data_IF_972014953064
#
_entry.id   IF_972014953064
#
_cell.length_a   1.000
_cell.length_b   1.000
_cell.length_c   1.000
_cell.angle_alpha   90.00
_cell.angle_beta   90.00
_cell.angle_gamma   90.00
#
_symmetry.space_group_name_H-M   'P 1'
#
loop_
_entity.id
_entity.type
_entity.pdbx_description
1 polymer ?
#
# COMPACT_ATOMS: atom_id res chain seq x y z
N UNK A 1 47.63 -23.94 -6.38
CA UNK A 1 46.43 -23.62 -7.20
C UNK A 1 45.39 -23.32 -7.38
N UNK A 2 44.49 -22.05 -6.58
CA UNK A 2 43.74 -21.10 -7.97
C UNK A 2 42.71 -21.55 -7.66
N UNK A 3 41.44 -21.22 -7.97
CA UNK A 3 40.34 -20.48 -8.14
C UNK A 3 39.92 -21.45 -9.11
N UNK A 4 38.08 -21.24 -9.69
CA UNK A 4 36.98 -20.65 -9.51
C UNK A 4 35.86 -21.09 -9.49
N UNK A 5 34.85 -20.87 -9.32
CA UNK A 5 34.02 -19.85 -8.50
C UNK A 5 32.44 -20.02 -8.31
N UNK A 6 31.51 -19.58 -7.28
CA UNK A 6 30.54 -20.39 -7.04
C UNK A 6 29.31 -18.95 -6.76
N UNK A 7 29.06 -18.32 -8.11
CA UNK A 7 28.73 -17.19 -8.49
C UNK A 7 26.86 -17.47 -8.38
N UNK A 8 26.12 -16.25 -7.72
CA UNK A 8 24.76 -16.15 -7.98
C UNK A 8 23.75 -16.66 -7.36
N UNK A 9 24.23 -16.68 -5.73
CA UNK A 9 22.20 -16.77 -5.01
C UNK A 9 22.23 -15.33 -5.20
N UNK A 10 21.11 -14.60 -6.05
CA UNK A 10 20.49 -13.52 -6.34
C UNK A 10 19.73 -13.02 -4.78
N UNK A 11 20.17 -12.18 -4.27
CA UNK A 11 19.59 -11.40 -3.30
C UNK A 11 18.18 -10.99 -3.56
N UNK A 12 17.38 -11.08 -2.58
CA UNK A 12 15.98 -10.60 -2.75
C UNK A 12 16.09 -9.26 -2.19
N UNK A 13 16.23 -8.44 -3.04
CA UNK A 13 16.51 -6.63 -3.09
C UNK A 13 15.31 -6.21 -1.97
N UNK A 14 14.96 -5.60 -0.88
CA UNK A 14 15.27 -4.47 -0.93
C UNK A 14 13.80 -3.63 -0.44
N UNK A 15 12.68 -4.88 -0.87
CA UNK A 15 11.18 -3.88 -0.50
C UNK A 15 11.10 -3.68 0.48
N UNK A 16 11.54 -2.72 1.72
CA UNK A 16 11.28 -2.10 2.78
C UNK A 16 9.52 -1.40 2.63
N UNK A 17 9.09 -1.89 3.67
CA UNK A 17 8.05 -1.03 4.25
C UNK A 17 8.24 0.80 3.65
N UNK A 18 7.26 0.90 3.31
CA UNK A 18 7.35 2.19 2.69
C UNK A 18 6.62 3.42 3.89
N UNK A 19 7.14 3.15 4.90
CA UNK A 19 6.76 4.21 5.99
C UNK A 19 6.83 5.91 5.55
N UNK A 20 5.51 6.32 5.95
CA UNK A 20 5.71 7.93 4.72
C UNK A 20 6.68 8.31 6.11
N UNK A 21 7.65 8.89 5.23
CA UNK A 21 9.04 9.23 6.34
C UNK A 21 9.22 10.87 5.98
N UNK A 22 8.51 11.55 6.95
CA UNK A 22 8.16 12.93 7.20
C UNK A 22 9.62 13.76 7.29
N UNK A 23 10.52 13.53 6.33
CA UNK A 23 12.09 13.73 6.15
C UNK A 23 11.64 15.20 6.82
N UNK A 24 11.91 15.62 7.78
CA UNK A 24 12.82 17.64 8.47
C UNK A 24 14.30 16.71 8.20
N UNK A 25 14.92 17.10 8.61
CA UNK A 25 16.76 17.17 8.66
C UNK A 25 16.64 17.51 9.77
N UNK A 26 16.69 16.20 10.92
CA UNK A 26 16.79 16.15 12.15
C UNK A 26 18.44 16.38 12.69
N UNK A 27 19.08 17.63 11.99
CA UNK A 27 20.54 17.48 12.48
C UNK A 27 20.45 18.16 13.82
N UNK A 28 19.50 17.81 14.72
CA UNK A 28 18.66 17.91 16.03
C UNK A 28 19.41 17.24 17.33
N UNK A 29 20.15 17.53 18.44
CA UNK A 29 20.00 17.77 19.86
C UNK A 29 18.43 17.67 20.10
N UNK A 30 17.29 17.11 19.56
CA UNK A 30 15.75 17.29 19.61
C UNK A 30 16.08 17.07 21.38
N UNK A 31 14.93 17.72 22.14
CA UNK A 31 14.01 16.82 22.87
C UNK A 31 12.55 17.10 22.08
N UNK A 32 12.26 15.60 21.63
CA UNK A 32 10.92 15.33 20.84
C UNK A 32 10.29 14.82 22.15
N UNK A 33 9.10 15.14 22.71
CA UNK A 33 8.20 14.71 23.55
C UNK A 33 7.12 13.82 22.20
N UNK A 34 7.86 12.02 22.42
CA UNK A 34 7.05 11.51 21.51
C UNK A 34 6.43 11.36 22.77
N UNK A 35 4.59 11.45 22.48
CA UNK A 35 3.61 10.99 22.70
C UNK A 35 3.21 9.47 23.10
N UNK A 36 4.43 8.51 23.38
CA UNK A 36 4.18 7.84 24.03
C UNK A 36 3.34 7.60 25.74
N UNK A 37 2.27 7.01 25.66
CA UNK A 37 1.52 7.32 27.33
C UNK A 37 2.49 7.22 28.28
N UNK A 38 3.74 7.03 28.37
CA UNK A 38 4.73 6.79 29.68
C UNK A 38 4.88 8.32 29.76
N UNK A 39 3.94 9.05 30.53
CA UNK A 39 3.85 10.62 31.06
C UNK A 39 4.82 11.05 30.85
N UNK A 40 4.63 11.94 29.95
CA UNK A 40 5.20 13.29 29.72
C UNK A 40 6.98 12.75 29.30
N UNK A 41 7.62 11.55 29.62
CA UNK A 41 8.82 11.47 29.48
C UNK A 41 9.33 11.66 28.14
N UNK A 42 10.08 13.13 28.65
CA UNK A 42 10.67 13.93 27.43
C UNK A 42 11.95 12.46 26.61
N UNK A 43 11.54 12.12 25.76
CA UNK A 43 13.26 11.10 25.03
C UNK A 43 14.02 12.33 24.48
N UNK A 44 15.11 11.72 24.83
CA UNK A 44 16.13 12.26 23.76
C UNK A 44 16.81 11.98 22.77
N UNK A 45 16.29 12.32 21.68
CA UNK A 45 16.69 11.73 20.67
C UNK A 45 18.36 12.17 20.08
N UNK A 46 18.89 11.65 19.26
CA UNK A 46 20.41 11.79 18.83
C UNK A 46 20.24 11.10 17.26
N UNK A 47 20.50 11.85 16.33
CA UNK A 47 20.64 10.97 14.89
C UNK A 47 22.13 10.57 15.07
N UNK A 48 22.26 9.47 14.15
CA UNK A 48 23.42 8.26 14.26
C UNK A 48 23.35 7.38 12.90
N UNK A 49 24.13 7.71 11.57
CA UNK A 49 23.60 6.62 10.53
C UNK A 49 22.29 7.09 10.24
N UNK A 50 21.88 8.42 9.77
CA UNK A 50 20.52 8.37 9.40
C UNK A 50 19.35 7.78 10.25
N UNK A 51 19.58 7.41 11.59
CA UNK A 51 18.27 7.16 12.37
C UNK A 51 18.06 7.93 13.27
N UNK A 52 17.25 8.12 13.94
CA UNK A 52 17.08 8.38 15.23
C UNK A 52 17.54 7.12 16.31
N UNK A 53 18.28 7.86 17.54
CA UNK A 53 18.51 6.88 18.75
C UNK A 53 18.05 7.47 20.09
N UNK A 54 18.37 6.90 20.67
CA UNK A 54 17.88 7.27 22.05
C UNK A 54 18.91 6.32 23.24
N UNK A 55 19.21 7.57 24.30
CA UNK A 55 19.89 7.03 25.42
C UNK A 55 19.35 6.13 26.61
N UNK A 56 19.87 4.90 26.70
CA UNK A 56 18.98 3.89 27.31
C UNK A 56 18.89 4.16 28.71
N UNK A 57 19.71 4.42 28.72
CA UNK A 57 20.19 4.83 30.90
C UNK A 57 19.34 5.24 31.45
N UNK A 58 18.79 6.95 30.79
CA UNK A 58 18.11 7.52 31.73
C UNK A 58 16.42 7.11 31.73
N UNK A 59 16.02 6.30 30.58
CA UNK A 59 14.92 5.40 30.39
C UNK A 59 14.92 4.28 32.04
N UNK A 60 15.61 3.71 31.73
CA UNK A 60 15.79 2.33 32.57
C UNK A 60 15.71 3.05 33.70
N UNK A 61 16.25 4.09 34.42
CA UNK A 61 16.39 4.38 36.00
C UNK A 61 14.94 5.25 35.70
N UNK A 62 14.34 6.02 35.15
CA UNK A 62 13.34 6.88 35.32
C UNK A 62 12.03 5.42 35.33
N UNK A 63 12.11 4.62 35.20
CA UNK A 63 11.73 3.30 35.26
C UNK A 63 11.27 2.76 36.58
N UNK A 64 12.60 3.09 37.72
CA UNK A 64 13.23 2.23 38.72
C UNK A 64 13.54 0.97 38.21
N UNK A 65 14.19 0.27 36.63
CA UNK A 65 14.95 -1.05 36.75
C UNK A 65 16.18 -0.71 36.98
N UNK A 66 16.72 -1.78 37.45
CA UNK A 66 18.46 -1.65 37.60
C UNK A 66 19.29 -1.37 36.13
N UNK A 67 19.90 -0.63 35.91
CA UNK A 67 20.38 -0.17 34.68
C UNK A 67 21.72 -1.83 34.65
N UNK A 68 22.04 -2.05 35.71
CA UNK A 68 23.76 -3.22 35.23
C UNK A 68 22.76 -4.20 34.59
N UNK A 69 21.77 -5.06 35.11
CA UNK A 69 20.45 -6.01 34.94
C UNK A 69 19.81 -5.97 32.92
N UNK A 70 19.74 -4.56 32.80
CA UNK A 70 18.97 -4.18 31.54
C UNK A 70 20.22 -3.60 30.25
N UNK A 71 21.09 -3.17 31.03
CA UNK A 71 22.44 -3.42 29.84
C UNK A 71 22.97 -4.88 29.25
N UNK A 72 23.08 -5.64 30.08
CA UNK A 72 23.14 -6.90 29.64
C UNK A 72 21.92 -8.21 28.36
N UNK A 73 20.56 -7.03 29.01
CA UNK A 73 19.80 -7.70 28.31
C UNK A 73 19.96 -7.34 26.70
N UNK A 74 20.10 -5.72 26.92
CA UNK A 74 19.95 -4.72 25.81
C UNK A 74 20.86 -5.65 24.97
N UNK A 75 22.60 -5.73 25.42
CA UNK A 75 23.62 -5.85 24.81
C UNK A 75 23.30 -7.26 24.14
N UNK A 76 22.91 -8.24 24.82
CA UNK A 76 22.50 -9.53 24.32
C UNK A 76 21.17 -9.25 23.54
N UNK A 77 20.27 -9.02 23.37
CA UNK A 77 19.29 -8.96 22.30
C UNK A 77 19.36 -7.87 21.12
N UNK A 78 20.11 -7.09 20.94
CA UNK A 78 20.26 -5.96 20.14
C UNK A 78 21.91 -5.61 19.60
N UNK A 79 23.03 -6.80 20.00
CA UNK A 79 24.07 -6.23 19.67
C UNK A 79 24.78 -5.65 18.36
N UNK A 80 24.03 -5.99 17.76
CA UNK A 80 24.22 -5.65 15.98
C UNK A 80 23.65 -4.51 15.76
N UNK A 81 22.86 -3.74 16.91
CA UNK A 81 22.20 -2.51 16.65
C UNK A 81 22.65 -1.27 17.32
N UNK A 82 23.03 -1.88 18.66
CA UNK A 82 23.40 -0.64 19.95
C UNK A 82 24.36 0.01 19.58
N UNK A 83 24.74 1.18 19.95
CA UNK A 83 26.07 1.96 19.80
C UNK A 83 26.30 2.68 21.09
N UNK A 84 27.40 3.01 21.30
CA UNK A 84 28.12 3.92 22.31
C UNK A 84 28.50 5.29 21.23
N UNK A 85 27.18 6.20 21.74
CA UNK A 85 26.93 7.25 21.39
C UNK A 85 28.07 8.86 21.85
N UNK A 86 28.20 9.55 21.74
CA UNK A 86 28.40 11.03 22.43
C UNK A 86 26.84 11.82 22.77
N UNK A 87 26.21 11.80 23.51
CA UNK A 87 25.11 12.39 23.86
C UNK A 87 25.10 13.18 25.47
N UNK A 88 24.18 14.26 25.06
CA UNK A 88 24.61 15.34 26.32
C UNK A 88 23.47 14.25 26.92
N UNK A 89 24.09 14.75 28.47
CA UNK A 89 23.31 14.69 29.69
C UNK A 89 22.61 15.60 30.30
N UNK A 90 21.43 15.08 31.22
CA UNK A 90 20.78 15.93 32.32
C UNK A 90 21.41 17.36 32.87
N UNK A 91 23.01 17.17 33.31
CA UNK A 91 23.78 17.97 33.33
C UNK A 91 24.46 19.10 32.12
N UNK A 92 23.92 18.86 30.94
CA UNK A 92 24.32 19.80 29.63
C UNK A 92 26.05 19.08 29.17
N UNK A 93 26.72 17.96 29.80
CA UNK A 93 27.62 17.52 29.77
C UNK A 93 27.41 16.61 28.56
N UNK A 94 28.84 15.77 27.92
CA UNK A 94 28.71 14.92 26.95
C UNK A 94 28.93 13.93 27.43
N UNK A 95 28.66 13.00 27.19
CA UNK A 95 29.02 11.22 27.70
C UNK A 95 28.75 10.56 26.86
N UNK A 96 29.45 9.26 26.00
CA UNK A 96 29.43 8.06 25.43
C UNK A 96 28.35 7.92 26.43
N UNK A 97 26.94 7.13 25.94
CA UNK A 97 25.78 6.59 25.98
C UNK A 97 25.33 5.35 25.06
N UNK A 98 25.09 4.02 25.96
CA UNK A 98 24.74 3.45 25.18
C UNK A 98 23.40 3.95 24.80
N UNK A 99 23.14 3.46 23.29
CA UNK A 99 21.77 4.13 22.78
C UNK A 99 21.52 2.88 21.88
N UNK A 100 20.16 2.98 21.94
CA UNK A 100 19.58 2.29 20.82
C UNK A 100 18.26 2.77 19.98
N UNK A 101 18.47 2.25 18.54
CA UNK A 101 17.35 2.84 17.58
C UNK A 101 16.27 2.98 18.04
N UNK A 102 15.51 3.96 17.95
CA UNK A 102 14.07 3.99 18.44
C UNK A 102 13.25 3.31 18.30
N UNK A 103 13.71 2.67 16.42
CA UNK A 103 12.65 1.48 16.27
C UNK A 103 12.61 0.22 16.65
N UNK A 104 13.65 0.60 17.72
CA UNK A 104 14.25 -1.45 18.70
C UNK A 104 13.74 -0.78 20.16
N UNK A 105 13.17 0.47 20.71
CA UNK A 105 12.53 0.83 21.98
C UNK A 105 11.41 -0.37 22.28
N UNK A 106 10.64 -0.17 21.46
CA UNK A 106 9.31 -1.22 22.00
C UNK A 106 9.57 -2.02 21.87
N UNK A 107 10.13 -2.87 21.01
CA UNK A 107 10.65 -4.23 21.09
C UNK A 107 11.44 -4.64 22.51
N UNK A 108 12.25 -3.78 22.89
CA UNK A 108 12.98 -4.02 24.26
C UNK A 108 11.24 -3.62 25.73
N UNK A 109 10.85 -2.70 25.42
CA UNK A 109 9.50 -2.18 26.58
C UNK A 109 8.67 -3.50 26.40
N UNK A 110 8.69 -4.46 25.61
CA UNK A 110 8.01 -5.51 25.58
C UNK A 110 8.67 -6.67 26.00
N UNK A 111 9.63 -6.60 26.62
CA UNK A 111 10.63 -7.85 27.82
C UNK A 111 10.52 -6.90 29.57
N UNK A 112 9.57 -6.06 29.41
CA UNK A 112 9.76 -5.88 30.71
C UNK A 112 8.91 -5.93 31.02
N UNK A 113 8.95 -6.78 32.79
CA UNK A 113 7.91 -7.29 33.65
C UNK A 113 6.92 -6.26 34.36
N UNK A 114 5.77 -5.76 34.20
CA UNK A 114 4.83 -4.97 34.62
C UNK A 114 5.47 -4.53 36.27
N UNK A 115 5.80 -6.34 36.95
CA UNK A 115 5.58 -6.50 38.53
C UNK A 115 7.43 -5.89 38.57
N UNK A 116 7.70 -5.45 38.12
CA UNK A 116 9.65 -5.01 38.18
C UNK A 116 10.12 -3.35 37.87
N UNK A 117 8.82 -2.87 37.25
CA UNK A 117 8.74 -1.34 37.07
C UNK A 117 8.38 -0.78 38.66
N UNK A 118 8.24 0.66 38.94
CA UNK A 118 7.46 1.39 40.09
C UNK A 118 6.03 1.11 40.11
N UNK A 119 5.62 1.55 41.05
CA UNK A 119 4.10 0.60 41.10
C UNK A 119 3.13 1.82 40.61
N UNK A 120 3.60 2.65 40.12
CA UNK A 120 2.76 4.12 39.34
C UNK A 120 3.05 3.54 37.81
N UNK A 121 4.07 3.18 37.25
CA UNK A 121 4.03 2.87 35.94
C UNK A 121 3.47 1.46 35.35
N UNK A 122 3.23 0.95 36.66
CA UNK A 122 2.91 -0.50 36.02
C UNK A 122 1.59 -0.75 34.80
N UNK A 123 0.78 -0.17 35.15
CA UNK A 123 -0.87 0.41 34.22
C UNK A 123 -0.35 0.77 33.20
N UNK A 124 0.93 1.79 32.95
CA UNK A 124 0.91 2.39 32.01
C UNK A 124 2.00 1.26 30.94
N UNK A 125 2.55 0.30 31.30
CA UNK A 125 3.76 -0.41 30.56
C UNK A 125 2.60 -1.31 30.68
N UNK A 126 1.52 -2.07 30.51
CA UNK A 126 0.63 -2.59 30.66
C UNK A 126 -0.41 -2.39 28.96
N UNK A 127 -1.27 -1.49 29.25
CA UNK A 127 -1.56 -0.68 28.37
C UNK A 127 -0.83 -0.24 27.23
N UNK A 128 0.19 0.30 26.96
CA UNK A 128 1.37 0.21 26.35
C UNK A 128 2.10 -1.08 25.47
N UNK A 129 1.71 -2.40 26.42
CA UNK A 129 2.13 -3.53 25.53
C UNK A 129 0.70 -3.92 25.20
N UNK A 130 -0.52 -3.91 25.25
CA UNK A 130 -1.56 -3.97 24.86
C UNK A 130 -1.69 -3.35 23.44
N UNK A 131 -1.54 -1.95 23.65
CA UNK A 131 -1.36 -1.23 22.26
C UNK A 131 -0.72 -1.73 21.06
N UNK A 132 0.88 -2.17 21.39
CA UNK A 132 1.36 -2.86 20.72
C UNK A 132 1.15 -4.07 19.91
N UNK A 133 0.65 -4.81 20.62
CA UNK A 133 -0.24 -6.59 20.29
C UNK A 133 -1.28 -6.22 19.62
N UNK A 134 -2.03 -4.81 20.14
CA UNK A 134 -3.81 -4.26 18.90
C UNK A 134 -3.06 -4.00 17.57
N UNK A 135 -1.78 -3.21 18.08
CA UNK A 135 -1.26 -2.77 16.56
C UNK A 135 -0.73 -3.62 15.77
N UNK A 136 0.15 -4.87 16.50
CA UNK A 136 0.65 -5.63 15.50
C UNK A 136 -1.10 -7.03 14.91
N UNK A 137 -1.63 -6.86 15.59
CA UNK A 137 -2.80 -7.77 14.79
C UNK A 137 -3.55 -7.10 13.84
N UNK A 138 -4.05 -5.94 14.43
CA UNK A 138 -4.37 -5.15 13.33
C UNK A 138 -4.00 -4.63 11.81
N UNK A 139 -2.73 -4.37 12.02
CA UNK A 139 -1.79 -4.66 11.26
C UNK A 139 -1.54 -6.18 10.17
N UNK A 140 -1.67 -7.19 10.57
CA UNK A 140 -1.75 -8.65 10.28
C UNK A 140 -2.95 -8.98 9.68
N UNK A 141 -4.26 -8.32 10.56
CA UNK A 141 -5.34 -9.10 9.91
C UNK A 141 -6.36 -7.88 9.02
N UNK A 142 -6.05 -6.87 9.60
CA UNK A 142 -6.79 -5.71 8.22
C UNK A 142 -6.22 -4.94 7.62
N UNK A 143 -4.53 -5.66 7.58
CA UNK A 143 -3.77 -4.97 6.54
C UNK A 143 -2.81 -3.36 6.74
N UNK A 144 -3.30 -3.03 7.48
CA UNK A 144 -3.07 -1.95 8.18
C UNK A 144 -3.13 -1.57 9.97
N UNK A 145 -2.45 -0.70 10.87
CA UNK A 145 -2.64 -0.38 11.79
C UNK A 145 -2.91 1.22 12.15
N UNK A 146 -3.70 1.62 12.58
CA UNK A 146 -3.92 3.17 12.44
C UNK A 146 -4.10 4.24 13.89
N UNK A 147 -3.12 4.93 14.44
CA UNK A 147 -3.25 5.80 15.20
C UNK A 147 -4.63 6.50 15.07
N UNK A 148 -6.18 6.02 16.21
CA UNK A 148 -7.13 7.11 16.06
C UNK A 148 -6.65 8.35 16.89
N UNK A 149 -5.99 8.61 17.68
CA UNK A 149 -5.51 9.33 18.52
C UNK A 149 -4.99 10.92 17.35
N UNK A 150 -4.86 10.11 16.26
CA UNK A 150 -3.91 11.04 14.85
C UNK A 150 -4.79 11.11 13.89
N UNK A 151 -5.64 10.67 14.01
CA UNK A 151 -7.29 10.77 12.69
C UNK A 151 -7.86 11.62 12.72
N UNK A 152 -8.29 12.21 12.00
CA UNK A 152 -8.97 13.47 12.13
C UNK A 152 -10.67 13.09 12.82
N UNK A 153 -10.76 14.28 13.70
CA UNK A 153 -12.30 14.27 14.57
C UNK A 153 -13.45 14.12 13.87
N UNK A 154 -14.67 14.14 14.13
CA UNK A 154 -15.74 13.28 13.63
C UNK A 154 -16.58 15.22 13.27
N UNK A 155 -15.91 16.10 13.39
CA UNK A 155 -16.41 17.37 12.88
C UNK A 155 -15.60 17.51 11.07
N UNK A 156 -14.41 16.98 11.43
CA UNK A 156 -13.29 17.29 10.73
C UNK A 156 -13.78 15.95 9.22
N UNK A 157 -14.55 14.89 9.66
CA UNK A 157 -14.78 13.81 8.94
C UNK A 157 -15.83 14.96 8.54
N UNK A 158 -17.20 15.10 9.04
CA UNK A 158 -18.28 16.10 8.67
C UNK A 158 -17.86 17.20 7.75
N UNK A 159 -16.64 17.80 7.76
CA UNK A 159 -16.47 19.11 6.59
C UNK A 159 -15.95 18.51 5.41
N UNK A 160 -15.15 17.67 5.55
CA UNK A 160 -14.77 16.81 4.22
C UNK A 160 -15.81 15.83 3.30
N UNK A 161 -17.13 15.36 4.15
CA UNK A 161 -18.22 15.35 3.32
C UNK A 161 -19.36 16.15 3.45
N UNK A 162 -19.23 17.38 3.31
CA UNK A 162 -20.27 18.39 2.94
C UNK A 162 -19.36 19.26 1.72
N UNK A 163 -17.81 19.26 1.92
CA UNK A 163 -16.90 20.09 0.70
C UNK A 163 -17.33 18.73 -0.68
N UNK A 164 -17.40 17.21 -0.36
CA UNK A 164 -18.05 16.30 -1.35
C UNK A 164 -19.24 16.68 -1.92
N UNK A 165 -20.23 16.35 -0.97
CA UNK A 165 -21.63 16.62 -1.12
C UNK A 165 -21.74 17.75 -1.71
N UNK A 166 -21.08 19.22 -1.48
CA UNK A 166 -21.21 19.91 -2.31
C UNK A 166 -20.69 20.38 -3.53
N UNK A 167 -19.64 19.88 -3.61
CA UNK A 167 -19.13 19.59 -5.29
C UNK A 167 -19.50 18.53 -6.00
N UNK A 168 -20.53 17.53 -6.15
CA UNK A 168 -20.78 16.25 -6.38
C UNK A 168 -22.04 16.93 -6.94
N UNK A 169 -22.51 18.21 -6.38
CA UNK A 169 -23.65 17.78 -7.06
C UNK A 169 -25.58 17.02 -6.62
N UNK A 170 -24.95 16.31 -5.97
CA UNK A 170 -26.04 15.28 -5.94
C UNK A 170 -25.63 14.14 -6.71
N UNK A 171 -24.16 13.81 -7.71
CA UNK A 171 -24.02 12.81 -8.85
C UNK A 171 -23.29 11.85 -7.81
N UNK A 172 -23.64 10.77 -7.93
CA UNK A 172 -23.58 10.03 -7.38
C UNK A 172 -22.15 9.15 -7.67
N UNK A 173 -22.04 9.24 -9.12
CA UNK A 173 -20.43 9.00 -10.07
C UNK A 173 -19.43 9.91 -9.70
N UNK A 174 -19.42 11.09 -10.01
CA UNK A 174 -18.37 12.25 -9.12
C UNK A 174 -18.49 12.03 -7.57
N UNK A 175 -19.31 12.15 -6.69
CA UNK A 175 -19.41 11.83 -5.66
C UNK A 175 -18.04 10.11 -4.75
N UNK A 176 -18.64 9.54 -5.67
CA UNK A 176 -17.44 8.11 -5.55
C UNK A 176 -16.32 8.34 -5.95
N UNK A 177 -16.21 9.58 -6.86
CA UNK A 177 -14.79 9.24 -7.89
C UNK A 177 -13.96 10.52 -7.37
N UNK A 178 -14.74 11.39 -7.05
CA UNK A 178 -14.02 12.27 -5.49
C UNK A 178 -13.31 11.58 -4.33
N UNK A 179 -14.40 10.48 -3.63
CA UNK A 179 -13.69 9.92 -2.49
C UNK A 179 -12.65 8.86 -2.76
N UNK A 180 -12.66 7.91 -4.34
CA UNK A 180 -11.97 7.21 -4.79
C UNK A 180 -10.26 7.99 -4.90
N UNK A 181 -10.59 9.27 -5.61
CA UNK A 181 -9.05 9.96 -6.00
C UNK A 181 -8.50 10.37 -4.41
N UNK A 182 -9.56 11.14 -3.70
CA UNK A 182 -8.98 11.48 -2.08
C UNK A 182 -8.13 10.12 -1.39
N UNK A 183 -9.01 9.42 -1.39
CA UNK A 183 -8.22 7.85 -0.33
C UNK A 183 -6.65 7.64 -1.52
N UNK A 184 -6.96 7.18 -2.61
CA UNK A 184 -5.35 7.27 -3.22
C UNK A 184 -4.24 8.26 -2.81
N UNK A 185 -4.89 9.48 -2.71
CA UNK A 185 -3.68 10.68 -2.80
C UNK A 185 -3.58 10.33 -1.53
N UNK A 186 -3.79 9.98 -0.91
CA UNK A 186 -3.68 9.92 0.81
C UNK A 186 -3.02 8.61 1.08
N UNK A 187 -3.15 8.00 0.38
CA UNK A 187 -2.76 6.09 0.56
C UNK A 187 -3.23 5.35 1.71
N UNK A 188 -4.55 6.10 2.16
CA UNK A 188 -5.76 5.58 3.15
C UNK A 188 -7.23 4.82 2.05
N UNK A 189 -7.53 3.55 3.00
CA UNK A 189 -8.94 3.36 2.23
C UNK A 189 -9.88 3.91 2.72
N UNK A 190 -9.97 4.41 3.58
CA UNK A 190 -11.32 5.66 4.22
C UNK A 190 -10.54 6.33 4.22
N UNK A 191 -11.46 7.78 4.05
CA UNK A 191 -11.54 9.26 4.41
C UNK A 191 -11.28 9.64 5.85
N UNK A 192 -12.41 8.46 6.50
CA UNK A 192 -12.11 8.63 8.46
C UNK A 192 -10.91 8.18 8.90
N UNK A 193 -10.05 8.02 8.22
CA UNK A 193 -8.73 7.20 8.74
C UNK A 193 -7.66 8.38 8.37
N UNK A 194 -7.55 9.61 7.67
CA UNK A 194 -6.59 10.27 7.15
C UNK A 194 -6.37 11.06 8.88
N UNK A 195 -5.14 11.14 9.02
CA UNK A 195 -4.40 11.73 9.72
C UNK A 195 -4.48 13.26 10.07
N UNK A 196 -4.89 13.82 11.14
CA UNK A 196 -5.20 15.10 11.29
C UNK A 196 -4.46 16.27 10.60
N UNK A 197 -3.09 15.61 10.69
CA UNK A 197 -1.81 16.76 10.24
C UNK A 197 -2.11 17.09 8.83
N UNK A 198 -2.91 15.75 7.73
CA UNK A 198 -3.34 16.24 6.36
C UNK A 198 -4.56 16.80 6.31
N UNK A 199 -5.12 17.21 7.35
CA UNK A 199 -6.30 17.42 6.94
C UNK A 199 -6.43 19.30 6.25
N UNK A 200 -5.64 19.86 6.14
CA UNK A 200 -6.02 21.34 5.06
C UNK A 200 -5.50 20.94 3.65
N UNK A 201 -4.35 19.90 4.06
CA UNK A 201 -4.17 19.70 2.04
C UNK A 201 -5.43 19.02 1.95
N UNK A 202 -6.20 17.97 2.69
CA UNK A 202 -7.28 17.37 2.23
C UNK A 202 -8.77 18.29 1.64
N UNK A 203 -8.25 19.24 3.03
CA UNK A 203 -9.85 20.56 2.24
C UNK A 203 -9.07 21.28 0.95
N UNK A 204 -8.09 21.31 0.76
CA UNK A 204 -7.54 22.34 -0.64
C UNK A 204 -7.64 21.18 -1.27
N UNK A 205 -7.06 19.72 -1.10
CA UNK A 205 -7.10 18.87 -2.56
C UNK A 205 -8.77 18.42 -2.96
N UNK A 206 -9.68 18.31 -1.90
CA UNK A 206 -11.31 18.17 -2.20
C UNK A 206 -11.62 19.25 -2.90
N UNK A 207 -11.11 20.75 -2.24
CA UNK A 207 -11.71 22.07 -3.02
C UNK A 207 -11.25 22.22 -4.34
N UNK A 208 -9.97 22.11 -4.97
CA UNK A 208 -9.22 22.35 -6.21
C UNK A 208 -9.09 20.96 -7.17
N UNK A 209 -9.69 19.49 -6.75
CA UNK A 209 -9.83 18.37 -7.68
C UNK A 209 -10.44 18.59 -9.36
N UNK A 210 -9.80 18.63 -10.13
CA UNK A 210 -10.61 19.29 -11.26
C UNK A 210 -11.91 17.84 -11.70
N UNK A 211 -12.59 17.81 -11.75
CA UNK A 211 -13.76 16.46 -12.22
C UNK A 211 -13.69 16.50 -13.62
N UNK A 212 -13.14 15.59 -13.62
CA UNK A 212 -13.66 15.70 -15.70
C UNK A 212 -15.19 14.76 -15.94
N UNK A 213 -16.03 15.82 -15.94
CA UNK A 213 -17.20 15.65 -16.70
C UNK A 213 -16.62 14.59 -17.94
N UNK A 214 -17.26 13.50 -18.31
CA UNK A 214 -16.73 12.50 -19.59
C UNK A 214 -17.26 13.65 -20.68
N UNK A 215 -15.93 13.04 -21.57
CA UNK A 215 -16.16 13.78 -23.27
C UNK A 215 -17.63 13.46 -23.27
N UNK A 216 -18.53 14.13 -23.93
CA UNK A 216 -19.79 14.07 -24.31
C UNK A 216 -19.78 12.53 -25.49
N UNK A 217 -20.95 12.37 -25.26
CA UNK A 217 -20.47 10.84 -26.25
C UNK A 217 -20.46 11.81 -26.85
N UNK A 218 -19.76 11.89 -28.77
CA UNK A 218 -19.93 12.15 -29.91
C UNK A 218 -20.98 11.48 -30.45
N UNK A 219 -22.30 12.40 -30.64
CA UNK A 219 -23.22 11.88 -31.28
C UNK A 219 -22.25 10.99 -32.63
N UNK A 220 -22.20 10.08 -32.93
CA UNK A 220 -22.05 9.02 -34.12
C UNK A 220 -22.33 9.92 -35.00
N UNK A 221 -22.17 10.98 -35.76
CA UNK A 221 -22.62 11.69 -36.60
C UNK A 221 -23.13 10.21 -37.76
N UNK A 222 -24.33 9.70 -38.27
CA UNK A 222 -23.94 8.57 -39.01
C UNK A 222 -23.45 8.86 -40.33
N UNK A 223 -22.11 8.53 -40.54
CA UNK A 223 -21.31 8.12 -41.78
C UNK A 223 -22.49 7.47 -42.73
N UNK A 224 -23.01 7.77 -43.73
CA UNK A 224 -23.74 7.30 -44.85
C UNK A 224 -23.13 5.41 -44.87
N UNK A 225 -23.71 4.55 -44.18
CA UNK A 225 -22.86 3.48 -44.46
C UNK A 225 -23.15 3.09 -45.70
N UNK A 226 -21.93 2.48 -46.55
CA UNK A 226 -22.04 1.49 -47.82
C UNK A 226 -23.47 1.52 -48.36
N UNK A 227 -24.45 0.98 -48.94
CA UNK A 227 -25.31 0.36 -49.16
C UNK A 227 -25.52 -1.09 -48.87
N UNK A 228 -24.46 -1.99 -49.20
CA UNK A 228 -23.79 -2.96 -48.75
C UNK A 228 -24.14 -3.16 -47.21
N UNK A 229 -23.61 -2.45 -46.09
CA UNK A 229 -24.00 -2.80 -44.72
C UNK A 229 -24.89 -2.64 -44.48
N UNK A 230 -25.99 -1.99 -44.88
CA UNK A 230 -26.98 -1.52 -44.73
C UNK A 230 -27.89 -2.73 -44.86
N UNK A 231 -27.61 -3.38 -46.26
CA UNK A 231 -28.44 -4.56 -46.65
C UNK A 231 -28.18 -6.07 -45.30
N UNK A 232 -27.06 -5.31 -45.13
CA UNK A 232 -26.31 -6.95 -44.43
C UNK A 232 -27.38 -7.06 -42.82
N UNK A 233 -27.15 -5.50 -42.78
CA UNK A 233 -27.69 -5.53 -41.26
C UNK A 233 -29.28 -5.68 -41.07
N UNK A 234 -29.83 -5.16 -42.51
CA UNK A 234 -31.28 -5.48 -42.33
C UNK A 234 -31.65 -7.07 -42.88
N UNK A 235 -31.02 -7.94 -43.39
CA UNK A 235 -30.82 -9.01 -43.47
C UNK A 235 -30.88 -9.70 -42.11
N UNK A 236 -29.48 -9.41 -41.60
CA UNK A 236 -29.61 -10.13 -39.54
C UNK A 236 -30.57 -9.81 -38.88
N UNK A 237 -31.40 -8.23 -38.99
CA UNK A 237 -32.16 -8.12 -38.24
C UNK A 237 -33.48 -8.80 -38.45
N UNK A 238 -34.13 -8.97 -39.86
CA UNK A 238 -35.13 -9.56 -40.04
C UNK A 238 -35.13 -11.17 -39.83
N UNK A 239 -33.61 -12.25 -39.95
CA UNK A 239 -33.43 -13.26 -39.74
C UNK A 239 -33.61 -13.62 -37.96
N UNK A 240 -32.95 -12.84 -37.03
CA UNK A 240 -32.90 -12.36 -35.64
C UNK A 240 -34.86 -12.26 -35.67
N UNK A 241 -35.46 -11.46 -36.37
CA UNK A 241 -36.68 -11.57 -35.68
C UNK A 241 -37.57 -12.71 -36.17
N UNK A 242 -36.91 -13.25 -36.53
CA UNK A 242 -37.84 -14.88 -36.64
C UNK A 242 -37.37 -15.73 -36.08
N UNK A 243 -36.73 -15.58 -34.60
CA UNK A 243 -36.37 -16.25 -33.90
C UNK A 243 -35.30 -17.73 -34.33
N UNK A 244 -35.09 -17.59 -35.31
CA UNK A 244 -34.42 -19.17 -35.64
C UNK A 244 -33.14 -18.96 -35.37
N UNK A 245 -31.68 -18.09 -35.54
CA UNK A 245 -30.82 -17.47 -35.88
C UNK A 245 -30.21 -16.33 -34.26
N UNK A 246 -29.15 -16.41 -33.56
CA UNK A 246 -28.93 -15.83 -32.44
C UNK A 246 -27.48 -15.11 -32.57
N UNK A 247 -26.54 -15.38 -33.70
CA UNK A 247 -25.49 -15.31 -33.85
C UNK A 247 -25.16 -15.41 -35.45
N UNK A 248 -24.17 -14.69 -35.88
CA UNK A 248 -24.44 -14.69 -37.47
C UNK A 248 -22.65 -14.09 -37.45
N UNK A 249 -22.05 -14.76 -38.64
CA UNK A 249 -20.56 -14.75 -39.18
C UNK A 249 -20.34 -13.55 -40.57
N UNK A 250 -19.62 -12.54 -40.64
CA UNK A 250 -19.78 -11.20 -41.51
C UNK A 250 -18.99 -11.33 -41.68
N UNK A 251 -18.55 -12.20 -43.47
CA UNK A 251 -17.58 -11.32 -44.19
C UNK A 251 -17.64 -10.98 -45.16
N UNK A 252 -16.42 -10.89 -46.34
CA UNK A 252 -16.50 -10.46 -47.34
C UNK A 252 -15.95 -11.48 -48.77
N UNK A 253 -16.67 -11.71 -49.42
CA UNK A 253 -16.35 -13.07 -50.21
C UNK A 253 -15.50 -12.24 -51.21
N UNK A 254 -14.46 -13.42 -52.18
CA UNK A 254 -14.13 -13.32 -53.35
C UNK A 254 -14.34 -12.05 -53.94
N UNK A 255 -15.56 -11.81 -54.66
CA UNK A 255 -15.89 -10.71 -55.76
C UNK A 255 -15.97 -9.36 -54.97
N UNK A 256 -15.73 -8.95 -53.31
CA UNK A 256 -15.86 -7.88 -52.85
C UNK A 256 -16.88 -7.55 -51.95
N UNK A 257 -18.01 -8.68 -52.27
CA UNK A 257 -19.33 -8.45 -51.91
C UNK A 257 -19.36 -8.88 -50.13
N UNK A 258 -19.70 -7.81 -49.04
CA UNK A 258 -20.15 -8.44 -47.83
C UNK A 258 -21.64 -9.37 -47.94
N UNK A 259 -20.91 -10.64 -46.89
CA UNK A 259 -21.80 -11.48 -46.89
C UNK A 259 -21.91 -11.43 -45.15
N UNK A 260 -23.29 -11.68 -44.82
CA UNK A 260 -23.82 -12.67 -43.23
C UNK A 260 -24.18 -14.05 -43.98
N UNK A 261 -23.86 -15.11 -42.57
CA UNK A 261 -24.63 -16.48 -42.39
C UNK A 261 -24.98 -16.40 -41.27
N UNK A 262 -26.13 -17.04 -41.11
CA UNK A 262 -26.47 -17.60 -39.84
C UNK A 262 -25.93 -18.50 -39.40
N UNK A 263 -24.87 -18.39 -37.97
CA UNK A 263 -24.95 -19.34 -37.42
C UNK A 263 -25.58 -20.62 -36.07
N UNK A 264 -25.60 -21.45 -36.36
CA UNK A 264 -26.12 -22.72 -35.44
C UNK A 264 -26.03 -22.63 -33.79
N UNK A 265 -27.33 -22.68 -33.17
CA UNK A 265 -27.07 -22.80 -31.69
C UNK A 265 -25.73 -23.28 -30.84
N UNK A 266 -24.76 -22.72 -30.50
CA UNK A 266 -23.46 -23.21 -30.02
C UNK A 266 -22.42 -23.21 -30.84
N UNK A 267 -22.26 -22.71 -32.43
CA UNK A 267 -20.81 -22.45 -33.32
C UNK A 267 -20.77 -21.46 -32.77
N UNK A 268 -19.26 -20.56 -32.59
CA UNK A 268 -18.56 -19.60 -32.29
C UNK A 268 -17.79 -19.50 -33.54
N UNK A 269 -17.98 -17.98 -34.17
CA UNK A 269 -16.86 -18.22 -34.95
C UNK A 269 -15.49 -17.75 -34.60
N UNK A 270 -14.73 -18.46 -34.55
CA UNK A 270 -12.99 -17.99 -34.44
C UNK A 270 -12.99 -17.63 -35.90
N UNK A 271 -12.21 -16.57 -36.15
CA UNK A 271 -11.30 -16.08 -36.79
C UNK A 271 -10.11 -16.52 -36.99
N UNK A 272 -9.72 -17.92 -37.85
CA UNK A 272 -8.84 -19.11 -38.23
C UNK A 272 -7.52 -17.84 -38.21
N UNK A 273 -7.51 -16.83 -38.73
CA UNK A 273 -6.10 -15.92 -39.50
C UNK A 273 -6.09 -15.11 -38.09
N UNK A 274 -6.84 -14.67 -37.34
CA UNK A 274 -6.37 -13.96 -35.90
C UNK A 274 -6.23 -15.01 -34.97
N UNK A 275 -6.70 -16.39 -34.86
CA UNK A 275 -6.67 -17.59 -34.22
C UNK A 275 -5.08 -17.72 -34.54
N UNK A 276 -4.42 -17.83 -35.53
CA UNK A 276 -3.34 -18.20 -36.02
C UNK A 276 -2.34 -17.50 -35.72
N UNK A 277 -2.35 -15.42 -35.87
CA UNK A 277 -1.41 -15.06 -35.39
C UNK A 277 -1.20 -15.04 -33.37
N UNK A 278 -2.02 -15.58 -33.05
CA UNK A 278 -2.31 -15.44 -31.89
C UNK A 278 -1.45 -16.68 -31.36
N UNK A 279 -2.09 -17.83 -32.06
CA UNK A 279 -1.17 -19.14 -31.64
C UNK A 279 0.17 -19.15 -31.95
N UNK A 280 0.90 -18.55 -32.60
CA UNK A 280 2.39 -18.30 -32.78
C UNK A 280 2.38 -17.60 -31.34
N UNK A 281 2.25 -16.89 -31.00
CA UNK A 281 2.49 -16.32 -29.89
C UNK A 281 2.14 -17.12 -29.00
N UNK A 282 1.13 -17.79 -28.31
CA UNK A 282 0.74 -19.18 -27.50
C UNK A 282 1.87 -20.59 -27.59
N UNK A 283 2.44 -20.68 -28.67
CA UNK A 283 3.62 -21.63 -29.44
C UNK A 283 4.46 -21.15 -28.46
N UNK A 284 4.70 -19.59 -28.73
CA UNK A 284 6.65 -18.61 -28.31
C UNK A 284 6.08 -18.58 -26.78
N UNK A 285 4.95 -18.28 -26.15
CA UNK A 285 4.79 -18.74 -24.54
C UNK A 285 5.20 -19.66 -24.07
N UNK A 286 4.64 -21.12 -24.52
CA UNK A 286 4.10 -22.68 -23.98
C UNK A 286 5.75 -23.29 -24.61
N UNK A 287 6.48 -23.00 -25.24
CA UNK A 287 7.87 -23.19 -25.61
C UNK A 287 9.03 -22.19 -24.98
N UNK A 288 8.93 -20.98 -24.59
CA UNK A 288 9.95 -19.93 -24.65
C UNK A 288 9.74 -19.86 -22.66
N UNK A 289 8.46 -19.82 -21.99
CA UNK A 289 8.75 -20.13 -20.65
C UNK A 289 9.14 -21.58 -20.09
N UNK A 290 10.18 -22.23 -19.51
CA UNK A 290 10.65 -23.51 -19.14
C UNK A 290 9.78 -24.12 -18.55
N UNK A 291 8.25 -24.28 -19.02
CA UNK A 291 7.39 -24.78 -18.64
C UNK A 291 7.43 -26.15 -19.09
N UNK A 292 7.51 -26.31 -19.90
CA UNK A 292 7.93 -27.98 -20.75
C UNK A 292 9.28 -28.48 -20.47
N UNK A 293 10.34 -28.00 -20.07
CA UNK A 293 11.24 -28.29 -18.97
C UNK A 293 11.24 -29.08 -18.07
N UNK A 294 10.31 -27.80 -16.88
CA UNK A 294 9.67 -28.02 -15.89
C UNK A 294 8.82 -29.36 -15.95
N UNK A 295 7.87 -29.62 -16.71
CA UNK A 295 7.36 -30.67 -16.73
C UNK A 295 8.16 -31.92 -17.07
N UNK A 296 9.03 -31.93 -17.73
CA UNK A 296 9.91 -32.97 -18.09
C UNK A 296 10.40 -33.74 -16.65
N UNK A 297 10.87 -32.72 -15.75
CA UNK A 297 11.36 -33.10 -14.68
C UNK A 297 10.60 -33.92 -13.45
N UNK A 298 9.28 -33.42 -13.66
CA UNK A 298 8.08 -33.70 -12.39
C UNK A 298 7.71 -35.42 -13.24
N UNK A 299 8.23 -35.51 -14.63
CA UNK A 299 7.70 -36.83 -14.96
C UNK A 299 8.47 -38.60 -14.87
N UNK A 300 10.04 -38.06 -14.68
CA UNK A 300 11.35 -38.84 -13.87
C UNK A 300 11.42 -39.00 -12.58
N UNK A 301 10.33 -38.61 -11.98
CA UNK A 301 10.26 -39.04 -10.28
C UNK A 301 9.23 -40.36 -10.01
#
# INVERSE_FOLDING_TARGET
MKTTDNKKARTLDGKGFDVVNNREELTMNSLTQITVPFHNAELYLVEFNGQPYTAMRPIVENMGLDWKAQLVKIKQRFNSVVGEITTTGKDGKQYKMLCLPLKKLFGWLMTISPNKVKPELRETVITYQNECDDVLWDYWTKGQAINQRKAISPEQQALLHEIVARRSGGERKIYAEMWSRHNRHFKIPRYAELLAIHFPEAVHYLETIQLKAKPEKQEIKALPYPQEVIQVAQQINNEYGGGHYHSWFVHVRDDGQLSAMPLLKGYYPINLAEFAKKFDGLLEFVYGNELLTTGRYLANR
#
